data_IF_022520922529
#
_entry.id   IF_022520922529
#
_cell.length_a   1.000
_cell.length_b   1.000
_cell.length_c   1.000
_cell.angle_alpha   90.00
_cell.angle_beta   90.00
_cell.angle_gamma   90.00
#
_symmetry.space_group_name_H-M   'P 1'
#
loop_
_entity.id
_entity.type
_entity.pdbx_description
1 polymer ?
#
# COMPACT_ATOMS: atom_id res chain seq x y z
N UNK A 1 -83.16 -26.32 -10.76
CA UNK A 1 -82.80 -25.85 -9.33
C UNK A 1 -81.43 -26.25 -9.43
N UNK A 2 -80.47 -25.49 -8.98
CA UNK A 2 -79.12 -25.87 -8.59
C UNK A 2 -77.81 -26.84 -9.21
N UNK A 3 -76.87 -26.65 -9.82
CA UNK A 3 -75.80 -25.59 -9.06
C UNK A 3 -74.65 -25.48 -10.29
N UNK A 4 -74.11 -23.97 -10.47
CA UNK A 4 -73.01 -23.81 -10.47
C UNK A 4 -71.50 -24.89 -9.93
N UNK A 5 -70.35 -24.74 -11.03
CA UNK A 5 -69.35 -24.99 -10.68
C UNK A 5 -68.45 -24.29 -12.00
N UNK A 6 -67.75 -22.95 -11.43
CA UNK A 6 -66.70 -22.20 -12.37
C UNK A 6 -65.16 -22.91 -12.50
N UNK A 7 -64.14 -22.55 -13.62
CA UNK A 7 -63.09 -22.75 -13.42
C UNK A 7 -62.32 -21.54 -13.92
N UNK A 8 -61.56 -20.83 -13.62
CA UNK A 8 -61.04 -20.22 -14.08
C UNK A 8 -60.50 -19.30 -14.75
N UNK A 9 -59.88 -17.90 -15.31
CA UNK A 9 -58.91 -17.18 -15.96
C UNK A 9 -57.65 -17.70 -15.27
N UNK A 10 -56.25 -18.40 -15.89
CA UNK A 10 -54.88 -17.45 -15.29
C UNK A 10 -54.67 -16.75 -16.62
N UNK A 11 -54.50 -15.70 -16.96
CA UNK A 11 -54.13 -14.52 -17.87
C UNK A 11 -52.57 -14.03 -17.21
N UNK A 12 -51.80 -14.38 -17.83
CA UNK A 12 -50.23 -14.28 -17.48
C UNK A 12 -49.77 -12.71 -17.71
N UNK A 13 -50.10 -11.66 -16.73
CA UNK A 13 -49.40 -10.14 -16.61
C UNK A 13 -47.89 -9.90 -16.90
N UNK A 14 -47.59 -10.13 -17.81
CA UNK A 14 -46.29 -9.80 -18.29
C UNK A 14 -46.13 -8.07 -17.93
N UNK A 15 -45.84 -7.98 -16.80
CA UNK A 15 -44.75 -6.76 -16.07
C UNK A 15 -43.83 -6.11 -17.04
N UNK A 16 -43.78 -5.51 -18.00
CA UNK A 16 -43.02 -4.45 -18.27
C UNK A 16 -42.40 -3.42 -17.17
N UNK A 17 -40.92 -4.53 -16.85
CA UNK A 17 -40.47 -2.82 -15.95
C UNK A 17 -39.64 -2.32 -17.09
N UNK A 18 -40.18 -0.85 -16.88
CA UNK A 18 -38.94 0.17 -17.70
C UNK A 18 -38.32 0.28 -16.67
N UNK A 19 -36.92 -0.58 -17.28
CA UNK A 19 -35.73 -0.38 -16.23
C UNK A 19 -35.33 1.39 -17.24
N UNK A 20 -35.19 1.82 -15.43
CA UNK A 20 -34.39 2.99 -15.70
C UNK A 20 -32.82 3.04 -16.71
N UNK A 21 -32.73 3.18 -17.68
CA UNK A 21 -31.54 3.52 -18.28
C UNK A 21 -30.72 4.41 -17.54
N UNK A 22 -29.50 3.59 -16.60
CA UNK A 22 -28.56 3.94 -16.34
C UNK A 22 -28.05 4.40 -17.23
N UNK A 23 -27.56 5.99 -17.74
CA UNK A 23 -26.28 6.70 -18.21
C UNK A 23 -25.80 6.21 -17.25
N UNK A 24 -24.61 5.48 -17.24
CA UNK A 24 -23.47 5.38 -16.94
C UNK A 24 -22.70 6.05 -17.58
N UNK A 25 -22.40 7.47 -16.16
CA UNK A 25 -21.27 7.99 -16.62
C UNK A 25 -20.54 7.15 -15.99
N UNK A 26 -19.17 6.84 -17.23
CA UNK A 26 -18.39 6.48 -17.95
C UNK A 26 -17.32 7.59 -16.54
N UNK A 27 -17.01 7.09 -15.59
CA UNK A 27 -16.01 7.49 -14.45
C UNK A 27 -14.92 6.98 -15.24
N UNK A 28 -14.05 8.18 -16.15
CA UNK A 28 -12.90 7.59 -16.87
C UNK A 28 -12.19 7.42 -15.40
N UNK A 29 -12.25 6.44 -14.86
CA UNK A 29 -11.32 6.30 -13.71
C UNK A 29 -9.90 5.99 -14.44
N UNK A 30 -9.11 7.37 -14.33
CA UNK A 30 -7.74 7.64 -15.31
C UNK A 30 -7.17 6.54 -13.74
N UNK A 31 -6.62 5.53 -14.09
CA UNK A 31 -5.49 4.74 -13.41
C UNK A 31 -4.43 5.01 -14.24
N UNK A 32 -4.01 6.20 -13.73
CA UNK A 32 -2.54 6.08 -14.68
C UNK A 32 -1.62 4.80 -13.83
N UNK A 33 -1.69 4.24 -14.70
CA UNK A 33 -0.54 3.19 -15.16
C UNK A 33 0.25 3.89 -15.20
N UNK A 34 1.21 3.91 -14.14
CA UNK A 34 2.29 4.36 -14.16
C UNK A 34 3.18 3.24 -14.91
N UNK A 35 4.15 3.86 -15.58
CA UNK A 35 4.95 2.90 -16.21
C UNK A 35 6.31 2.91 -15.34
N UNK A 36 5.95 1.18 -15.18
CA UNK A 36 7.24 0.57 -14.04
C UNK A 36 8.93 1.02 -14.91
N UNK A 37 9.17 1.90 -14.22
CA UNK A 37 10.57 2.04 -14.93
C UNK A 37 11.71 1.22 -13.76
N UNK A 38 12.13 0.09 -13.73
CA UNK A 38 12.51 -0.78 -12.60
C UNK A 38 14.28 0.04 -12.68
N UNK A 39 15.05 0.99 -12.86
CA UNK A 39 15.67 2.01 -13.02
C UNK A 39 15.56 3.05 -11.83
N UNK A 40 14.25 3.49 -11.95
CA UNK A 40 13.81 4.80 -11.24
C UNK A 40 13.58 4.32 -9.38
N UNK A 41 13.45 3.25 -9.40
CA UNK A 41 13.08 2.21 -8.31
C UNK A 41 14.27 2.21 -6.76
N UNK A 42 15.28 1.75 -8.08
CA UNK A 42 16.71 1.32 -7.49
C UNK A 42 17.48 2.43 -6.92
N UNK A 43 17.56 3.24 -6.12
CA UNK A 43 18.47 4.61 -5.27
C UNK A 43 18.14 4.80 -4.12
N UNK A 44 18.99 5.42 -3.53
CA UNK A 44 18.40 7.04 -2.44
C UNK A 44 17.85 8.07 -2.72
N UNK A 45 16.78 7.96 -2.34
CA UNK A 45 15.51 8.92 -2.99
C UNK A 45 16.62 10.80 -2.59
N UNK A 46 16.31 11.51 -3.15
CA UNK A 46 16.77 12.87 -3.30
C UNK A 46 17.00 13.30 -2.23
N UNK A 47 15.63 13.39 -1.28
CA UNK A 47 15.26 13.87 -0.22
C UNK A 47 14.87 12.67 1.04
N UNK A 48 15.53 11.93 1.27
CA UNK A 48 15.34 10.86 2.24
C UNK A 48 15.19 11.28 4.08
N UNK A 49 14.41 11.03 4.34
CA UNK A 49 14.15 11.98 6.01
C UNK A 49 14.79 10.49 6.80
N UNK A 50 14.27 9.76 6.75
CA UNK A 50 14.43 9.09 7.14
C UNK A 50 14.75 7.12 7.10
N UNK A 51 15.00 6.20 7.34
CA UNK A 51 15.16 4.67 6.91
C UNK A 51 14.46 3.33 7.65
N UNK A 52 13.55 2.93 7.48
CA UNK A 52 12.90 1.52 8.16
C UNK A 52 13.35 0.28 7.60
N UNK A 53 13.45 -0.56 8.73
CA UNK A 53 13.33 -2.20 8.49
C UNK A 53 12.33 -2.57 9.04
N UNK A 54 11.45 -3.18 7.75
CA UNK A 54 10.10 -4.42 8.00
C UNK A 54 10.59 -5.61 8.44
N UNK A 55 9.79 -6.27 9.63
CA UNK A 55 9.92 -7.55 9.47
C UNK A 55 8.44 -7.92 9.06
N UNK A 56 8.55 -8.86 8.34
CA UNK A 56 6.79 -9.25 8.09
C UNK A 56 6.96 -10.90 7.83
N UNK A 57 5.51 -11.12 8.32
CA UNK A 57 5.02 -13.11 8.24
C UNK A 57 4.61 -13.49 7.13
N UNK A 58 3.88 -12.58 6.26
CA UNK A 58 3.40 -12.73 5.12
C UNK A 58 3.68 -12.30 3.63
N UNK A 59 4.06 -10.79 3.96
CA UNK A 59 4.70 -10.32 2.84
C UNK A 59 6.24 -10.60 2.61
N UNK A 60 6.81 -10.64 1.94
CA UNK A 60 7.65 -10.74 1.22
C UNK A 60 8.54 -9.66 0.32
N UNK A 61 7.80 -9.37 -0.40
CA UNK A 61 7.95 -8.78 -2.10
C UNK A 61 8.19 -6.90 -0.95
N UNK A 62 9.22 -6.41 -1.93
CA UNK A 62 9.01 -4.74 -1.77
C UNK A 62 7.64 -4.08 -1.94
N UNK A 63 7.24 -4.64 -3.07
CA UNK A 63 6.15 -3.70 -4.04
C UNK A 63 4.91 -4.22 -2.93
N UNK A 64 4.85 -5.22 -2.07
CA UNK A 64 3.97 -5.03 -0.45
C UNK A 64 3.72 -4.56 0.51
N UNK A 65 5.36 -3.67 0.34
CA UNK A 65 4.83 -2.18 1.01
C UNK A 65 4.74 -0.68 0.34
N UNK A 66 5.83 -0.82 -0.71
CA UNK A 66 5.59 0.46 -1.56
C UNK A 66 4.42 1.07 -2.11
N UNK A 67 3.61 0.37 -2.40
CA UNK A 67 2.52 0.99 -2.87
C UNK A 67 0.91 1.14 -1.79
N UNK A 68 1.76 1.27 -0.43
CA UNK A 68 0.40 1.62 0.49
C UNK A 68 0.62 2.78 0.64
N UNK A 69 -0.88 3.57 0.88
CA UNK A 69 -1.02 5.04 1.64
C UNK A 69 -0.58 4.80 2.65
N UNK A 70 0.51 5.94 3.30
CA UNK A 70 0.56 6.03 4.69
C UNK A 70 0.30 7.08 5.00
N UNK A 71 0.34 7.19 6.47
CA UNK A 71 0.25 8.66 7.48
C UNK A 71 0.68 9.96 6.76
N UNK A 72 0.14 11.32 6.31
CA UNK A 72 0.68 12.28 6.11
C UNK A 72 1.34 12.20 4.60
N UNK A 73 0.96 11.06 3.86
CA UNK A 73 1.84 10.89 2.64
C UNK A 73 3.16 10.41 2.12
N UNK A 74 3.56 9.61 3.48
CA UNK A 74 4.92 9.50 3.61
C UNK A 74 4.85 8.28 2.73
N UNK A 75 5.91 8.12 1.61
CA UNK A 75 5.93 7.00 0.85
C UNK A 75 7.48 6.33 0.97
N UNK A 76 7.75 4.96 0.81
CA UNK A 76 8.70 3.96 0.85
C UNK A 76 9.44 3.67 -0.71
N UNK A 77 10.97 3.54 -0.71
CA UNK A 77 11.62 3.31 -1.57
C UNK A 77 12.10 2.18 -1.12
N UNK A 78 12.55 1.11 -2.00
CA UNK A 78 13.40 0.19 -1.31
C UNK A 78 14.79 0.46 -1.40
N UNK A 79 15.73 0.20 -0.06
CA UNK A 79 16.87 0.70 -0.13
C UNK A 79 18.15 -0.37 -0.94
N UNK A 80 17.84 -1.62 -1.64
CA UNK A 80 18.74 -2.28 -2.09
C UNK A 80 17.63 -3.55 -2.71
N UNK A 81 17.15 -3.63 -3.93
CA UNK A 81 17.28 -4.99 -4.46
C UNK A 81 18.26 -5.97 -4.03
N UNK A 82 18.42 -6.77 -3.11
CA UNK A 82 19.24 -7.53 -3.12
C UNK A 82 19.00 -8.35 -4.54
N UNK A 83 20.08 -9.19 -5.57
CA UNK A 83 19.47 -9.56 -6.73
C UNK A 83 19.08 -10.75 -6.40
N UNK A 84 18.47 -11.17 -6.52
CA UNK A 84 16.95 -11.76 -6.59
C UNK A 84 17.88 -13.49 -6.46
N UNK A 85 18.54 -13.94 -6.57
CA UNK A 85 19.48 -15.15 -6.30
C UNK A 85 20.10 -15.09 -4.66
N UNK A 86 20.27 -14.03 -4.33
CA UNK A 86 20.75 -13.72 -3.34
C UNK A 86 19.53 -14.12 -1.94
N UNK A 87 18.42 -13.22 -2.33
CA UNK A 87 17.40 -13.41 -1.99
C UNK A 87 16.26 -14.98 -1.85
N UNK A 88 16.37 -15.66 -2.93
CA UNK A 88 15.48 -16.49 -3.21
C UNK A 88 16.39 -17.64 -2.47
N UNK A 89 17.51 -17.80 -2.35
CA UNK A 89 18.82 -18.74 -1.17
C UNK A 89 18.61 -18.06 0.20
N UNK A 90 18.26 -17.04 0.70
CA UNK A 90 18.28 -16.50 1.89
C UNK A 90 16.85 -17.22 2.24
N UNK A 91 15.80 -16.68 1.58
CA UNK A 91 14.33 -17.76 1.73
C UNK A 91 14.62 -19.19 2.09
N UNK A 92 15.13 -20.16 1.48
CA UNK A 92 15.15 -21.47 1.66
C UNK A 92 15.73 -21.52 2.54
N UNK A 93 17.03 -20.69 3.21
CA UNK A 93 17.57 -21.14 4.43
C UNK A 93 17.21 -20.35 5.52
N UNK A 94 16.79 -19.07 5.59
CA UNK A 94 16.12 -18.10 6.66
C UNK A 94 15.20 -18.74 6.76
N UNK A 95 14.49 -19.08 7.91
CA UNK A 95 13.27 -19.69 8.54
C UNK A 95 12.40 -18.17 8.45
N UNK A 96 11.25 -18.11 7.76
CA UNK A 96 10.08 -17.02 8.21
C UNK A 96 10.13 -15.67 8.16
N UNK A 97 10.95 -15.05 8.24
CA UNK A 97 10.94 -14.01 8.57
C UNK A 97 11.82 -13.04 7.23
N UNK A 98 11.22 -12.36 6.13
CA UNK A 98 11.22 -11.34 4.97
C UNK A 98 11.85 -9.99 5.91
N UNK A 99 13.09 -9.70 5.59
CA UNK A 99 13.61 -8.38 6.09
C UNK A 99 14.19 -7.13 5.10
N UNK A 100 12.89 -6.28 4.61
CA UNK A 100 13.40 -5.04 3.50
C UNK A 100 13.46 -4.10 4.77
N UNK A 101 14.33 -3.08 4.21
CA UNK A 101 15.05 -1.88 4.54
C UNK A 101 14.54 -0.94 3.09
N UNK A 102 13.91 0.20 3.70
CA UNK A 102 13.37 1.50 2.90
C UNK A 102 13.97 2.41 3.29
N UNK A 103 13.84 3.04 2.42
CA UNK A 103 14.43 5.03 2.29
C UNK A 103 12.75 5.36 2.77
N UNK A 104 12.83 6.29 3.61
CA UNK A 104 11.28 6.81 4.24
C UNK A 104 11.17 8.54 3.61
N UNK A 105 10.46 8.90 2.73
CA UNK A 105 10.13 10.37 1.97
C UNK A 105 8.84 10.96 1.76
N UNK A 106 9.05 12.08 1.68
CA UNK A 106 8.16 12.69 1.26
C UNK A 106 7.74 13.01 -0.34
N UNK A 107 6.26 12.77 -0.90
CA UNK A 107 6.33 12.93 -2.25
C UNK A 107 6.77 14.55 -2.99
N UNK A 108 7.67 14.63 -3.88
CA UNK A 108 8.12 15.65 -4.60
C UNK A 108 7.66 16.51 -5.11
N UNK A 109 6.03 16.29 -5.46
CA UNK A 109 5.24 16.53 -6.43
C UNK A 109 4.51 18.11 -6.50
N UNK A 110 4.70 18.45 -5.52
CA UNK A 110 4.40 19.97 -5.02
C UNK A 110 4.72 20.37 -3.80
N UNK A 111 5.95 21.33 -3.20
CA UNK A 111 6.60 21.73 -2.28
C UNK A 111 5.47 22.61 -1.17
N UNK A 112 4.14 22.56 -1.95
CA UNK A 112 3.06 23.59 -1.03
C UNK A 112 1.68 22.31 -1.52
N UNK A 113 1.91 21.02 -1.03
CA UNK A 113 1.03 19.92 -0.78
C UNK A 113 1.74 19.49 0.25
N UNK A 114 3.11 19.11 0.19
CA UNK A 114 3.31 17.91 1.42
C UNK A 114 3.81 18.71 2.49
N UNK A 115 3.53 19.76 3.12
CA UNK A 115 3.93 20.71 4.39
C UNK A 115 2.99 19.97 5.15
N UNK A 116 2.28 18.84 5.13
CA UNK A 116 1.89 17.65 6.33
C UNK A 116 2.47 16.54 6.93
N UNK A 117 3.67 16.14 5.47
CA UNK A 117 4.49 15.55 5.72
C UNK A 117 5.22 15.42 6.58
N UNK A 118 5.82 16.73 5.46
CA UNK A 118 7.45 17.36 7.13
C UNK A 118 6.97 17.91 8.35
N UNK A 119 5.47 18.48 8.43
CA UNK A 119 5.22 18.86 9.55
C UNK A 119 5.14 17.50 10.53
N UNK A 120 4.50 16.45 10.41
CA UNK A 120 4.23 15.05 10.81
C UNK A 120 5.51 14.39 11.22
N UNK A 121 6.47 14.66 10.30
CA UNK A 121 7.82 13.96 10.66
C UNK A 121 8.81 14.61 11.51
N UNK A 122 9.14 16.04 11.24
CA UNK A 122 9.66 17.15 12.40
C UNK A 122 8.80 16.84 13.85
N UNK A 123 7.78 16.97 14.17
CA UNK A 123 6.49 16.03 15.26
C UNK A 123 7.06 15.21 15.66
N UNK A 124 7.14 14.10 14.55
CA UNK A 124 7.31 12.43 15.41
C UNK A 124 8.54 12.06 15.47
N UNK A 125 9.79 12.44 14.39
CA UNK A 125 10.92 12.16 14.43
C UNK A 125 11.60 12.05 16.36
N UNK A 126 11.58 13.24 17.31
CA UNK A 126 12.35 12.92 17.89
C UNK A 126 11.67 11.02 18.86
N UNK A 127 10.71 10.64 18.71
CA UNK A 127 10.39 9.55 18.59
C UNK A 127 9.78 8.56 16.97
N UNK A 128 11.05 7.71 16.84
CA UNK A 128 11.04 7.07 15.36
C UNK A 128 10.30 5.39 15.78
N UNK A 129 9.94 5.18 17.48
CA UNK A 129 9.27 4.22 17.52
C UNK A 129 7.81 4.28 17.10
N UNK A 130 6.97 5.96 17.64
CA UNK A 130 5.70 5.98 17.08
C UNK A 130 5.86 6.08 15.66
N UNK A 131 6.71 6.45 15.13
CA UNK A 131 6.34 6.51 13.25
C UNK A 131 6.85 5.05 12.66
N UNK A 132 7.28 4.04 13.31
CA UNK A 132 7.53 3.03 12.99
C UNK A 132 5.85 2.07 13.29
N UNK A 133 5.72 2.41 14.52
CA UNK A 133 4.07 1.61 14.95
C UNK A 133 3.03 2.45 13.93
N UNK A 134 2.87 3.91 13.50
CA UNK A 134 2.13 4.03 12.22
C UNK A 134 2.05 4.04 11.19
N UNK A 135 3.45 3.30 10.34
CA UNK A 135 3.66 2.39 9.47
C UNK A 135 3.35 1.16 9.62
N UNK A 136 3.24 0.28 10.58
CA UNK A 136 3.59 -0.99 10.74
C UNK A 136 1.51 -1.05 11.05
N UNK A 137 1.11 -0.11 11.59
CA UNK A 137 -0.45 0.25 11.29
C UNK A 137 -1.00 0.50 9.99
N UNK A 138 -0.60 1.24 8.97
CA UNK A 138 -1.22 1.29 8.04
C UNK A 138 -1.21 0.21 6.71
N UNK A 139 0.35 -0.43 6.93
CA UNK A 139 0.22 -1.53 6.46
C UNK A 139 -0.78 -2.45 6.80
N UNK A 140 -0.93 -3.14 8.18
CA UNK A 140 -1.39 -4.31 8.88
C UNK A 140 -3.26 -3.84 8.97
N UNK A 141 -3.60 -2.46 8.93
CA UNK A 141 -4.79 -2.41 8.72
C UNK A 141 -5.67 -2.33 7.21
N UNK A 142 -4.26 -2.20 6.32
CA UNK A 142 -4.91 -2.45 4.54
C UNK A 142 -4.31 -3.43 3.57
N UNK A 143 -3.69 -4.35 4.95
CA UNK A 143 -3.17 -5.90 4.40
C UNK A 143 -3.12 -6.84 4.83
N UNK A 144 -3.13 -8.04 4.78
CA UNK A 144 -2.49 -8.95 6.09
C UNK A 144 -1.44 -9.30 6.31
N UNK A 145 -0.14 -8.33 6.15
CA UNK A 145 1.68 -8.68 5.88
C UNK A 145 1.54 -9.09 7.37
N UNK A 146 0.96 -8.59 8.63
CA UNK A 146 1.70 -8.59 9.85
C UNK A 146 3.04 -8.03 10.17
N UNK A 147 3.31 -7.01 9.71
CA UNK A 147 4.29 -6.22 9.56
C UNK A 147 4.67 -5.51 11.14
N UNK A 148 6.23 -5.38 11.38
CA UNK A 148 6.90 -4.57 11.91
C UNK A 148 7.77 -3.78 11.59
N UNK A 149 7.49 -2.70 11.95
CA UNK A 149 8.61 -1.53 11.59
C UNK A 149 9.79 -1.19 12.87
N UNK A 150 10.64 -1.45 12.19
CA UNK A 150 12.00 -0.58 12.98
C UNK A 150 12.67 0.61 12.05
N UNK A 151 12.33 2.11 12.62
CA UNK A 151 13.17 3.43 11.97
C UNK A 151 14.03 3.78 12.89
N UNK A 152 15.08 4.24 11.80
CA UNK A 152 16.32 4.98 12.32
C UNK A 152 16.47 6.12 11.74
N UNK A 153 17.61 7.50 12.45
CA UNK A 153 18.05 8.31 11.57
C UNK A 153 18.83 8.30 10.64
N UNK A 154 18.91 8.98 9.44
CA UNK A 154 20.21 8.66 8.41
C UNK A 154 21.40 8.36 8.79
N UNK A 155 22.09 9.41 9.97
CA UNK A 155 23.41 9.23 10.87
C UNK A 155 23.51 7.88 11.15
N UNK A 156 22.39 6.58 11.44
CA UNK A 156 22.47 5.73 12.22
C UNK A 156 22.44 4.78 11.36
N UNK A 157 22.63 5.20 10.03
CA UNK A 157 22.34 4.00 8.73
C UNK A 157 24.33 3.72 8.00
N UNK A 158 23.77 2.55 7.35
CA UNK A 158 25.55 2.66 6.79
C UNK A 158 24.91 3.31 5.35
N UNK A 159 25.98 3.08 4.12
CA UNK A 159 25.50 3.41 2.53
C UNK A 159 24.82 2.74 2.30
N UNK A 160 24.28 1.44 2.82
CA UNK A 160 23.25 0.23 1.91
C UNK A 160 21.57 0.12 2.77
N UNK A 161 21.82 1.58 3.67
CA UNK A 161 20.37 1.46 4.20
C UNK A 161 20.60 0.36 5.26
N UNK A 162 21.54 -0.13 5.91
CA UNK A 162 21.83 -0.99 7.10
C UNK A 162 21.86 -0.19 8.10
N UNK A 163 21.51 -0.30 9.17
CA UNK A 163 21.54 0.23 10.87
C UNK A 163 23.16 -0.22 11.22
N UNK A 164 23.77 0.88 11.50
CA UNK A 164 25.42 1.16 12.40
C UNK A 164 25.30 -0.54 12.94
#
# INVERSE_FOLDING_TARGET
>A
MWITKTSALAAALALGVAMPVMVSAETTVTTETRDYDPNEYSGKPAHPLFACKVKSTHCTAADDFTGVPYIANLQLNTCQHRAFIVQMLADVFARRRVRNTFWVYCQDKDKDKDKDCETYVKKTVPDYGKIADDLAKSINDQTNCDATFHCYGLEDMKKGCEPK
#
